data_IF_341411144764
#
_entry.id   IF_341411144764
#
_cell.length_a   1.000
_cell.length_b   1.000
_cell.length_c   1.000
_cell.angle_alpha   90.00
_cell.angle_beta   90.00
_cell.angle_gamma   90.00
#
_symmetry.space_group_name_H-M   'P 1'
#
loop_
_entity.id
_entity.type
_entity.pdbx_description
1 polymer ?
#
# COMPACT_ATOMS: atom_id res chain seq x y z
N UNK A 1 32.69 -16.87 2.18
CA UNK A 1 32.49 -17.83 0.73
C UNK A 1 31.76 -15.89 -0.07
N UNK A 2 31.80 -15.97 -1.40
CA UNK A 2 31.38 -14.89 -1.36
C UNK A 2 29.37 -14.95 -1.52
N UNK A 3 28.69 -13.72 -0.84
CA UNK A 3 27.22 -14.02 -0.63
C UNK A 3 26.31 -13.28 -1.95
N UNK A 4 27.18 -11.80 -2.11
CA UNK A 4 26.34 -11.15 -2.68
C UNK A 4 27.41 -10.39 -3.58
N UNK A 5 26.90 -9.73 -5.21
CA UNK A 5 27.89 -9.04 -5.74
C UNK A 5 26.81 -7.90 -6.16
N UNK A 6 27.46 -6.36 -6.21
CA UNK A 6 26.88 -5.57 -5.92
C UNK A 6 26.71 -5.44 -7.25
N UNK A 7 25.35 -5.15 -7.80
CA UNK A 7 24.84 -4.79 -9.45
C UNK A 7 24.72 -3.34 -9.61
N UNK A 8 24.53 -2.51 -8.70
CA UNK A 8 24.24 -0.88 -8.46
C UNK A 8 24.37 0.11 -7.34
N UNK A 9 25.31 0.83 -7.55
CA UNK A 9 25.46 1.88 -6.00
C UNK A 9 25.70 3.51 -6.37
N UNK A 10 24.17 4.03 -5.97
CA UNK A 10 24.10 5.54 -5.70
C UNK A 10 24.59 5.98 -4.43
N UNK A 11 24.98 7.22 -4.04
CA UNK A 11 26.09 7.32 -2.73
C UNK A 11 26.80 6.90 -2.56
N UNK A 12 27.33 6.33 -1.53
CA UNK A 12 28.40 5.48 -0.33
C UNK A 12 27.89 4.50 -0.13
N UNK A 13 28.86 3.15 -0.06
CA UNK A 13 28.79 1.98 0.20
C UNK A 13 30.11 1.21 1.37
N UNK A 14 29.95 0.69 1.90
CA UNK A 14 31.18 -0.01 2.58
C UNK A 14 30.97 -1.63 3.16
N UNK A 15 31.79 -2.17 2.83
CA UNK A 15 31.85 -3.72 3.53
C UNK A 15 32.70 -3.30 4.87
N UNK A 16 32.11 -3.98 5.83
CA UNK A 16 32.45 -4.26 7.30
C UNK A 16 33.35 -5.67 7.55
N UNK A 17 34.67 -6.17 7.57
CA UNK A 17 34.77 -7.62 7.91
C UNK A 17 34.56 -7.76 9.42
N UNK A 18 34.71 -8.97 9.89
CA UNK A 18 34.81 -9.35 10.83
C UNK A 18 35.97 -8.77 12.07
N UNK A 19 36.79 -8.02 11.83
CA UNK A 19 37.92 -7.53 12.54
C UNK A 19 37.39 -5.62 12.37
N UNK A 20 36.73 -5.47 11.96
CA UNK A 20 35.85 -3.84 12.18
C UNK A 20 36.51 -3.35 10.68
N UNK A 21 37.17 -3.41 9.73
CA UNK A 21 37.58 -2.74 8.70
C UNK A 21 37.21 -2.92 7.67
N UNK A 22 36.75 -1.34 7.46
CA UNK A 22 35.83 -0.98 6.15
C UNK A 22 36.59 -0.48 5.05
N UNK A 23 35.97 -1.58 4.13
CA UNK A 23 36.49 -1.57 2.56
C UNK A 23 35.28 -0.56 1.78
N UNK A 24 34.92 0.44 1.03
CA UNK A 24 34.21 1.05 -0.46
C UNK A 24 34.02 0.21 -1.12
N UNK A 25 32.76 -0.02 -1.28
CA UNK A 25 32.04 -1.12 -2.08
C UNK A 25 32.10 -0.31 -3.48
N UNK A 26 32.35 -0.73 -4.94
CA UNK A 26 32.03 -0.36 -6.34
C UNK A 26 31.08 -2.16 -6.79
N UNK A 27 30.06 -1.20 -8.09
CA UNK A 27 30.18 -1.91 -8.92
C UNK A 27 30.78 -3.22 -9.30
N UNK A 28 29.93 -3.89 -8.90
CA UNK A 28 31.09 -5.79 -9.53
C UNK A 28 31.77 -6.40 -8.29
N UNK A 29 31.96 -5.49 -7.23
CA UNK A 29 32.38 -5.88 -6.15
C UNK A 29 31.37 -7.18 -5.74
N UNK A 30 32.26 -8.12 -4.41
CA UNK A 30 31.38 -8.93 -3.92
C UNK A 30 31.34 -8.78 -2.33
N UNK A 31 30.38 -9.19 -1.90
CA UNK A 31 30.90 -9.36 -0.11
C UNK A 31 30.98 -10.95 0.23
N UNK A 32 31.54 -11.07 1.04
CA UNK A 32 32.14 -12.41 1.59
C UNK A 32 31.19 -12.48 2.80
N UNK A 33 30.92 -13.82 2.96
CA UNK A 33 30.09 -14.23 4.16
C UNK A 33 31.07 -13.59 5.63
N UNK A 34 30.02 -13.11 6.91
CA UNK A 34 30.56 -12.60 7.70
C UNK A 34 31.16 -11.06 7.59
N UNK A 35 31.02 -10.32 6.50
CA UNK A 35 30.86 -8.98 6.23
C UNK A 35 29.81 -8.33 6.14
N UNK A 36 29.72 -7.01 6.86
CA UNK A 36 28.43 -6.52 6.71
C UNK A 36 28.52 -5.53 5.58
N UNK A 37 27.61 -5.06 4.84
CA UNK A 37 27.17 -3.63 3.90
C UNK A 37 26.98 -2.69 4.90
N UNK A 38 27.43 -1.70 4.79
CA UNK A 38 26.96 -0.36 5.57
C UNK A 38 27.08 1.01 4.40
N UNK A 39 25.46 1.25 4.38
CA UNK A 39 25.08 2.20 2.88
C UNK A 39 24.84 3.57 3.73
N UNK A 40 25.49 4.78 3.13
CA UNK A 40 25.64 6.16 3.75
C UNK A 40 23.73 6.28 3.99
N UNK A 41 23.48 7.23 4.71
CA UNK A 41 22.35 7.91 4.97
C UNK A 41 21.38 8.22 3.37
N UNK A 42 22.54 8.74 2.33
CA UNK A 42 21.53 9.12 1.04
C UNK A 42 21.90 7.72 0.07
N UNK A 43 22.78 6.64 0.33
CA UNK A 43 22.68 5.58 -0.24
C UNK A 43 21.74 4.80 -0.76
N UNK A 44 22.00 4.04 -2.06
CA UNK A 44 20.86 2.63 -2.19
C UNK A 44 22.26 2.08 -2.78
N UNK A 45 22.31 0.84 -2.83
CA UNK A 45 23.14 -0.45 -3.26
C UNK A 45 22.31 -1.71 -3.74
N UNK A 46 22.25 -2.02 -4.65
CA UNK A 46 21.18 -2.92 -5.50
C UNK A 46 22.12 -4.24 -5.56
N UNK A 47 21.76 -5.65 -4.63
CA UNK A 47 22.57 -6.68 -4.51
C UNK A 47 21.83 -7.80 -5.65
N UNK A 48 22.92 -8.53 -6.04
CA UNK A 48 22.41 -10.14 -6.53
C UNK A 48 23.30 -10.97 -5.20
N UNK A 49 21.89 -11.92 -4.79
CA UNK A 49 22.75 -12.90 -4.41
C UNK A 49 22.65 -14.04 -5.27
N UNK A 50 22.79 -14.47 -6.88
CA UNK A 50 22.97 -15.37 -7.61
C UNK A 50 21.90 -16.53 -7.38
N UNK A 51 20.68 -15.96 -6.74
CA UNK A 51 19.25 -16.76 -6.52
C UNK A 51 18.85 -16.94 -7.59
N UNK A 52 18.77 -16.12 -9.26
CA UNK A 52 18.06 -15.70 -10.43
C UNK A 52 16.72 -15.09 -9.64
N UNK A 53 16.74 -14.71 -8.78
CA UNK A 53 15.38 -13.33 -9.13
C UNK A 53 16.33 -11.92 -8.92
N UNK A 54 15.68 -11.21 -8.88
CA UNK A 54 15.76 -9.59 -9.14
C UNK A 54 16.18 -8.73 -8.05
N UNK A 55 17.44 -8.21 -8.56
CA UNK A 55 18.27 -7.59 -7.70
C UNK A 55 17.72 -7.08 -6.24
N UNK A 56 18.29 -7.07 -5.15
CA UNK A 56 17.76 -6.84 -3.83
C UNK A 56 17.99 -5.08 -3.21
N UNK A 57 17.56 -4.22 -3.72
CA UNK A 57 17.51 -3.15 -3.01
C UNK A 57 17.76 -2.89 -1.89
N UNK A 58 19.17 -2.68 -1.41
CA UNK A 58 19.30 -1.49 0.24
C UNK A 58 18.88 -0.17 0.22
N UNK A 59 18.16 0.13 1.14
CA UNK A 59 18.45 2.01 1.09
C UNK A 59 19.33 2.34 1.64
N UNK A 60 19.07 3.98 2.46
CA UNK A 60 20.41 4.70 2.94
C UNK A 60 20.13 4.09 4.58
N UNK A 61 21.12 4.67 5.27
CA UNK A 61 21.61 4.81 6.74
C UNK A 61 21.10 2.48 7.21
N UNK A 62 21.05 2.25 6.27
CA UNK A 62 21.22 0.69 6.46
C UNK A 62 22.57 -0.51 6.79
N UNK A 63 22.25 -1.40 7.64
CA UNK A 63 23.44 -2.05 7.67
C UNK A 63 23.07 -3.52 7.58
N UNK A 64 23.65 -4.56 5.95
CA UNK A 64 22.64 -5.69 6.41
C UNK A 64 24.22 -6.47 6.13
N UNK A 65 24.26 -8.23 7.23
CA UNK A 65 24.80 -8.72 7.70
C UNK A 65 25.15 -10.29 6.13
N UNK A 66 25.94 -10.48 5.94
CA UNK A 66 26.07 -11.24 5.09
C UNK A 66 26.15 -12.61 5.67
N UNK A 67 25.26 -13.12 5.78
CA UNK A 67 24.72 -14.50 6.38
C UNK A 67 25.06 -15.71 5.67
N UNK A 68 25.25 -17.09 5.72
CA UNK A 68 24.99 -17.90 5.21
C UNK A 68 23.84 -18.03 4.59
N UNK A 69 22.77 -17.74 5.37
CA UNK A 69 21.59 -18.34 5.14
C UNK A 69 20.93 -17.10 3.77
N UNK A 70 21.67 -16.20 3.46
CA UNK A 70 21.72 -15.25 2.13
C UNK A 70 22.20 -15.92 1.21
N UNK A 71 22.99 -17.04 1.34
CA UNK A 71 23.95 -17.73 -0.31
C UNK A 71 22.63 -18.57 -0.90
N UNK A 72 22.57 -18.35 -2.29
CA UNK A 72 21.58 -18.78 -3.05
C UNK A 72 22.02 -20.29 -3.23
N UNK A 73 22.97 -20.61 -2.70
CA UNK A 73 24.04 -22.08 -3.92
C UNK A 73 23.16 -23.14 -1.86
N UNK A 74 23.05 -22.62 -0.65
CA UNK A 74 22.96 -22.91 0.52
C UNK A 74 21.59 -24.32 0.35
N UNK A 75 22.09 -25.72 0.20
CA UNK A 75 21.05 -26.86 0.34
C UNK A 75 20.08 -26.60 1.45
N UNK A 76 18.73 -26.39 1.45
CA UNK A 76 17.87 -26.15 2.64
C UNK A 76 17.82 -27.38 3.56
N UNK A 77 18.02 -27.73 4.46
CA UNK A 77 18.34 -29.19 5.28
C UNK A 77 16.50 -29.45 5.62
N UNK A 78 16.30 -30.68 4.87
CA UNK A 78 15.20 -31.41 4.89
C UNK A 78 14.51 -31.63 6.16
N UNK A 79 15.79 -31.29 7.14
CA UNK A 79 15.03 -31.86 9.05
C UNK A 79 14.27 -30.65 9.47
N UNK A 80 14.42 -29.34 8.71
CA UNK A 80 13.99 -28.30 9.43
C UNK A 80 12.19 -28.09 8.76
N UNK A 81 11.90 -28.78 8.00
CA UNK A 81 10.20 -28.62 7.51
C UNK A 81 9.85 -29.99 8.01
N UNK A 82 10.30 -30.69 9.06
CA UNK A 82 9.68 -32.20 9.99
C UNK A 82 8.62 -32.20 10.12
N UNK A 83 8.28 -30.79 10.98
CA UNK A 83 6.97 -30.38 11.65
C UNK A 83 5.47 -30.16 11.16
N UNK A 84 5.50 -30.41 9.76
CA UNK A 84 3.88 -30.45 8.91
C UNK A 84 3.66 -31.73 8.68
N UNK A 85 4.17 -32.93 8.47
CA UNK A 85 3.87 -34.13 7.91
C UNK A 85 2.63 -34.99 8.33
N UNK A 86 2.56 -34.75 9.83
CA UNK A 86 1.46 -35.79 10.61
C UNK A 86 0.41 -35.32 10.61
N UNK A 87 0.49 -33.90 11.28
CA UNK A 87 -0.56 -32.86 10.92
C UNK A 87 -1.34 -32.65 9.54
N UNK A 88 -0.89 -32.49 8.21
CA UNK A 88 -1.08 -32.33 7.24
C UNK A 88 -1.58 -33.49 6.62
N UNK A 89 -1.53 -34.59 7.02
CA UNK A 89 -1.96 -36.23 6.50
C UNK A 89 -3.44 -36.22 7.24
N UNK A 90 -3.56 -36.15 8.66
CA UNK A 90 -4.96 -36.05 8.79
C UNK A 90 -5.64 -34.84 8.65
N UNK A 91 -5.27 -33.24 8.41
CA UNK A 91 -5.64 -32.11 7.79
C UNK A 91 -6.53 -32.74 6.29
N UNK A 92 -5.71 -33.10 5.32
CA UNK A 92 -6.29 -33.75 4.34
C UNK A 92 -7.43 -34.86 4.27
N UNK A 93 -6.94 -36.00 5.22
CA UNK A 93 -7.92 -37.03 5.13
C UNK A 93 -9.22 -36.26 5.88
N UNK A 94 -9.03 -35.15 6.32
CA UNK A 94 -10.66 -34.97 7.40
C UNK A 94 -11.46 -33.52 6.01
N UNK A 95 -10.45 -33.24 5.54
CA UNK A 95 -10.95 -32.14 4.26
C UNK A 95 -11.47 -33.00 3.14
N UNK A 96 -11.63 -34.31 3.08
CA UNK A 96 -11.80 -35.21 1.83
C UNK A 96 -13.10 -36.05 2.38
N UNK A 97 -13.76 -36.19 3.68
CA UNK A 97 -15.05 -36.22 4.28
C UNK A 97 -15.76 -35.15 4.78
N UNK A 98 -16.93 -35.17 3.92
CA UNK A 98 -18.20 -34.28 3.86
C UNK A 98 -18.74 -34.03 5.55
N UNK A 99 -18.56 -35.21 6.33
CA UNK A 99 -18.91 -35.45 7.51
C UNK A 99 -18.47 -35.38 8.99
N UNK A 100 -17.55 -34.70 8.36
CA UNK A 100 -16.36 -34.71 9.74
C UNK A 100 -15.89 -32.61 9.89
N UNK A 101 -16.21 -32.42 11.01
CA UNK A 101 -15.88 -31.01 11.40
C UNK A 101 -14.34 -30.79 11.62
N UNK A 102 -13.94 -29.84 11.35
CA UNK A 102 -12.20 -29.34 10.82
C UNK A 102 -12.41 -28.81 12.17
N UNK A 103 -12.72 -28.15 12.93
CA UNK A 103 -12.83 -28.01 14.22
C UNK A 103 -12.76 -29.04 15.27
N UNK A 104 -13.13 -30.28 14.99
CA UNK A 104 -12.86 -30.68 16.10
C UNK A 104 -11.49 -32.10 15.90
N UNK A 105 -11.03 -32.05 14.34
CA UNK A 105 -10.03 -32.74 13.97
C UNK A 105 -8.28 -32.05 14.18
N UNK A 106 -8.97 -30.26 14.09
CA UNK A 106 -7.64 -29.67 14.10
C UNK A 106 -7.43 -29.05 15.72
N UNK A 107 -6.17 -29.28 16.63
CA UNK A 107 -5.83 -29.16 18.20
C UNK A 107 -6.19 -27.86 18.48
N UNK A 108 -6.74 -27.45 19.21
CA UNK A 108 -6.83 -26.34 19.49
C UNK A 108 -5.56 -25.26 19.20
N UNK A 109 -4.96 -24.15 18.56
CA UNK A 109 -3.88 -23.67 18.10
C UNK A 109 -3.86 -23.16 19.57
N UNK A 110 -2.23 -23.30 19.82
CA UNK A 110 -1.80 -22.87 21.22
C UNK A 110 -2.04 -21.26 21.77
N UNK A 111 -2.20 -20.74 21.03
CA UNK A 111 -2.91 -19.55 21.02
C UNK A 111 -3.92 -19.21 22.03
N UNK A 112 -4.82 -20.51 22.23
CA UNK A 112 -6.00 -19.99 23.38
C UNK A 112 -5.73 -20.76 24.41
N UNK A 113 -5.97 -20.15 26.03
CA UNK A 113 -6.06 -20.76 26.98
C UNK A 113 -6.50 -21.77 27.46
N UNK A 114 -5.77 -23.44 27.04
CA UNK A 114 -6.91 -24.47 27.23
C UNK A 114 -7.34 -24.41 29.11
N UNK A 115 -7.76 -25.32 29.31
CA UNK A 115 -8.82 -25.70 30.37
C UNK A 115 -8.09 -25.94 31.68
N UNK A 116 -6.62 -25.26 31.73
CA UNK A 116 -5.53 -26.00 32.58
C UNK A 116 -4.41 -24.88 32.86
N UNK A 117 -4.78 -23.46 32.09
CA UNK A 117 -3.85 -22.22 32.48
C UNK A 117 -4.30 -21.88 34.18
N UNK A 118 -3.08 -22.58 34.95
CA UNK A 118 -3.13 -22.10 36.14
C UNK A 118 -2.91 -20.09 36.33
N UNK A 119 -3.91 -19.43 37.15
CA UNK A 119 -3.59 -18.38 37.33
C UNK A 119 -2.28 -17.68 37.44
N UNK A 120 -0.99 -17.32 36.53
CA UNK A 120 0.18 -16.66 36.12
C UNK A 120 0.97 -16.50 35.40
N UNK A 121 0.19 -16.52 34.08
CA UNK A 121 0.41 -16.35 32.64
C UNK A 121 0.35 -14.94 32.28
N UNK A 122 0.67 -13.89 33.05
CA UNK A 122 0.31 -12.82 33.06
C UNK A 122 1.62 -11.88 32.75
N UNK A 123 2.14 -11.59 31.18
CA UNK A 123 3.54 -10.96 31.53
C UNK A 123 3.38 -9.66 32.16
N UNK A 124 4.78 -9.44 32.67
CA UNK A 124 4.79 -8.84 33.53
C UNK A 124 5.38 -7.58 32.92
N UNK A 125 4.89 -6.45 32.77
CA UNK A 125 5.17 -5.05 31.90
C UNK A 125 5.05 -4.67 33.37
N UNK A 126 6.81 -3.90 33.50
CA UNK A 126 7.04 -3.26 34.21
C UNK A 126 6.47 -1.23 33.62
N UNK A 127 5.14 -1.13 34.24
CA UNK A 127 4.85 0.06 33.56
C UNK A 127 5.77 1.11 34.53
N UNK A 128 6.22 2.08 33.56
CA UNK A 128 7.20 2.99 34.31
C UNK A 128 5.94 4.20 34.46
N UNK A 129 6.34 4.21 35.62
CA UNK A 129 5.80 5.56 35.99
C UNK A 129 6.25 6.97 34.98
N UNK A 130 5.26 7.74 34.28
CA UNK A 130 5.96 8.66 33.11
C UNK A 130 6.01 9.54 34.93
N UNK A 131 7.43 10.18 34.85
CA UNK A 131 7.95 11.10 35.45
C UNK A 131 7.65 12.10 34.98
N UNK A 132 6.75 13.14 35.19
CA UNK A 132 6.49 14.11 34.38
C UNK A 132 7.30 15.38 35.05
N UNK A 133 8.64 15.26 34.37
CA UNK A 133 9.94 15.88 35.13
C UNK A 133 9.69 17.25 34.24
N UNK A 134 9.37 18.37 34.45
CA UNK A 134 9.34 19.82 34.13
C UNK A 134 10.53 20.11 33.78
N UNK A 135 10.97 20.38 32.02
CA UNK A 135 12.23 20.59 32.10
C UNK A 135 12.16 22.09 31.91
N UNK A 136 13.11 22.98 33.04
CA UNK A 136 13.54 23.92 32.95
C UNK A 136 14.09 24.52 31.64
N UNK A 137 13.86 25.37 30.71
CA UNK A 137 14.62 25.72 29.80
C UNK A 137 15.82 26.40 29.92
N UNK A 138 17.11 26.08 29.75
CA UNK A 138 18.41 26.69 29.70
C UNK A 138 17.45 28.20 29.48
N UNK A 139 18.02 29.15 30.35
CA UNK A 139 18.11 30.39 30.29
C UNK A 139 19.67 30.90 30.29
N UNK A 140 19.73 30.78 29.21
CA UNK A 140 21.13 31.74 28.85
C UNK A 140 21.03 33.14 29.48
N UNK A 141 21.63 33.39 30.92
CA UNK A 141 21.62 35.03 31.21
C UNK A 141 23.27 35.11 30.63
N UNK A 142 22.94 35.89 28.93
CA UNK A 142 24.18 36.89 28.46
C UNK A 142 24.29 38.23 29.63
N UNK A 143 25.05 37.64 30.36
CA UNK A 143 25.60 38.88 31.58
C UNK A 143 25.93 39.78 30.58
N UNK A 144 25.50 40.94 30.54
CA UNK A 144 25.82 42.89 30.14
C UNK A 144 26.92 43.05 31.25
N UNK A 145 28.46 41.72 31.25
CA UNK A 145 29.12 42.08 31.80
C UNK A 145 29.99 43.39 30.37
N UNK A 146 29.97 44.56 31.35
CA UNK A 146 31.63 45.69 30.98
C UNK A 146 32.07 45.15 29.16
N UNK A 147 31.50 46.22 28.14
CA UNK A 147 32.77 46.67 27.46
C UNK A 147 34.08 46.98 28.13
N UNK A 148 35.19 46.20 28.26
CA UNK A 148 36.15 46.55 28.47
C UNK A 148 36.59 46.16 26.78
N UNK A 149 37.54 47.22 26.22
CA UNK A 149 38.00 46.76 24.71
C UNK A 149 39.02 45.60 24.65
N UNK A 150 39.45 45.00 23.62
CA UNK A 150 40.93 43.53 24.02
C UNK A 150 41.92 44.68 23.70
N UNK A 151 42.56 43.75 24.64
CA UNK A 151 43.73 44.51 24.94
C UNK A 151 45.08 44.55 23.56
N UNK A 152 45.51 45.10 22.88
CA UNK A 152 46.15 45.25 21.74
C UNK A 152 47.20 44.29 22.21
N UNK A 153 47.52 43.36 21.18
CA UNK A 153 48.92 42.14 21.43
C UNK A 153 49.97 42.30 20.08
N UNK A 154 50.53 42.84 20.16
CA UNK A 154 51.66 43.60 18.86
C UNK A 154 51.83 41.62 18.66
N UNK A 155 51.54 41.51 17.24
CA UNK A 155 52.27 40.33 16.36
C UNK A 155 53.31 39.49 16.65
N UNK A 156 52.65 38.32 16.43
CA UNK A 156 53.49 37.07 16.40
C UNK A 156 52.47 36.10 15.30
N UNK A 157 52.70 36.29 13.79
CA UNK A 157 51.82 35.68 13.07
C UNK A 157 52.27 34.26 13.36
N UNK A 158 51.04 33.62 13.71
CA UNK A 158 50.61 32.09 13.42
C UNK A 158 49.27 31.42 11.91
N UNK A 159 49.82 31.97 10.93
CA UNK A 159 48.45 31.52 9.78
C UNK A 159 47.93 30.08 9.98
N UNK A 160 46.73 30.26 11.50
CA UNK A 160 45.99 29.71 11.17
C UNK A 160 44.99 30.47 9.91
N UNK A 161 45.07 30.16 8.93
CA UNK A 161 43.74 30.41 8.35
C UNK A 161 42.84 29.76 8.74
N UNK A 162 41.76 31.09 9.56
CA UNK A 162 40.66 30.95 9.30
C UNK A 162 39.89 30.02 7.67
N UNK A 163 40.11 29.12 7.94
CA UNK A 163 38.71 28.96 7.05
C UNK A 163 37.46 28.53 7.61
N UNK A 164 36.83 30.12 7.48
CA UNK A 164 35.49 29.98 7.80
C UNK A 164 35.30 28.80 7.39
N UNK A 165 35.15 27.34 7.94
CA UNK A 165 34.86 26.35 7.61
C UNK A 165 32.71 27.12 7.47
N UNK A 166 32.27 27.49 6.66
CA UNK A 166 30.95 27.68 6.10
C UNK A 166 30.64 26.14 6.54
N UNK A 167 30.48 26.19 7.48
CA UNK A 167 29.39 24.35 7.77
C UNK A 167 28.16 24.81 7.16
N UNK A 168 28.07 24.64 5.33
CA UNK A 168 27.24 24.92 4.74
C UNK A 168 25.79 23.57 5.20
N UNK A 169 25.09 24.66 5.55
CA UNK A 169 23.46 23.67 6.14
C UNK A 169 23.19 22.59 4.84
N UNK A 170 23.38 21.62 4.83
CA UNK A 170 22.79 20.45 4.19
C UNK A 170 21.74 20.93 4.01
N UNK A 171 21.27 21.58 3.04
CA UNK A 171 20.13 21.28 2.73
C UNK A 171 19.31 19.93 2.03
N UNK A 172 18.36 19.38 2.45
CA UNK A 172 17.36 18.04 2.16
C UNK A 172 16.77 18.35 1.37
N UNK A 173 16.27 18.32 -0.11
CA UNK A 173 15.33 18.86 -0.70
C UNK A 173 14.06 17.74 -0.42
N UNK A 174 12.70 18.28 -0.67
CA UNK A 174 11.61 17.44 -0.44
C UNK A 174 11.48 16.40 -1.49
N UNK A 175 11.02 15.81 -0.69
CA UNK A 175 10.61 14.45 -1.81
C UNK A 175 8.77 14.16 -1.91
N UNK A 176 8.45 13.50 -2.91
CA UNK A 176 6.92 13.39 -3.34
C UNK A 176 7.09 11.93 -3.98
N UNK A 177 6.21 10.85 -4.11
CA UNK A 177 6.19 9.80 -3.88
C UNK A 177 4.90 9.27 -5.21
N UNK A 178 4.41 7.97 -4.80
CA UNK A 178 3.48 7.74 -5.44
C UNK A 178 2.71 7.12 -4.93
N UNK A 179 1.04 6.97 -5.22
CA UNK A 179 -0.18 6.22 -4.27
C UNK A 179 -0.98 6.01 -5.24
N UNK A 180 -1.34 4.84 -4.91
CA UNK A 180 -2.74 4.09 -6.09
C UNK A 180 -3.69 4.79 -5.22
N UNK A 181 -4.77 4.85 -5.89
CA UNK A 181 -6.59 4.96 -5.30
C UNK A 181 -7.55 4.32 -6.36
N UNK A 182 -8.79 3.51 -5.97
CA UNK A 182 -9.67 3.45 -6.46
C UNK A 182 -11.32 4.15 -6.01
N UNK A 183 -11.65 4.07 -7.58
CA UNK A 183 -12.95 4.65 -7.40
C UNK A 183 -14.08 3.91 -8.25
N UNK A 184 -15.16 3.89 -8.14
CA UNK A 184 -16.37 2.57 -8.55
C UNK A 184 -17.55 3.27 -8.99
N UNK A 185 -17.64 3.47 -10.37
CA UNK A 185 -18.92 3.55 -10.76
C UNK A 185 -20.31 2.92 -10.35
N UNK A 186 -20.01 1.99 -9.89
CA UNK A 186 -21.18 1.28 -9.31
C UNK A 186 -22.11 1.37 -8.25
N UNK A 187 -20.93 2.11 -7.00
CA UNK A 187 -20.68 3.41 -5.97
C UNK A 187 -21.75 4.24 -6.15
N UNK A 188 -21.26 5.02 -7.01
CA UNK A 188 -22.76 6.35 -7.69
C UNK A 188 -24.15 5.85 -6.88
N UNK A 189 -24.25 5.14 -7.12
CA UNK A 189 -26.00 4.57 -7.14
C UNK A 189 -26.26 4.00 -5.65
N UNK A 190 -25.31 4.59 -4.44
CA UNK A 190 -25.75 3.67 -2.93
C UNK A 190 -25.47 4.99 -2.53
N UNK A 191 -25.86 4.92 -0.89
CA UNK A 191 -26.14 5.96 -0.11
C UNK A 191 -24.46 6.46 0.35
N UNK A 192 -23.76 5.85 0.17
CA UNK A 192 -22.28 5.71 0.53
C UNK A 192 -21.44 6.48 -0.30
N UNK A 193 -22.17 6.45 -1.73
CA UNK A 193 -21.00 7.15 -2.86
C UNK A 193 -19.75 6.42 -3.25
N UNK A 194 -19.47 6.73 -4.58
CA UNK A 194 -17.77 6.77 -4.86
C UNK A 194 -17.05 7.55 -4.25
N UNK A 195 -16.46 7.44 -2.97
CA UNK A 195 -15.43 8.44 -2.34
C UNK A 195 -14.11 7.23 -2.08
N UNK A 196 -13.12 8.13 -1.87
CA UNK A 196 -11.96 7.60 -1.26
C UNK A 196 -10.81 8.13 -0.63
N UNK A 197 -10.26 8.13 0.40
CA UNK A 197 -9.21 9.04 0.99
C UNK A 197 -7.64 8.52 1.53
N UNK A 198 -7.01 9.44 1.56
CA UNK A 198 -5.57 8.79 1.98
C UNK A 198 -4.77 9.70 2.36
N UNK A 199 -3.47 9.48 2.32
CA UNK A 199 -2.21 10.37 2.50
C UNK A 199 -0.98 10.56 1.21
N UNK A 200 -1.22 11.57 0.71
CA UNK A 200 0.14 11.74 0.15
C UNK A 200 1.67 11.39 0.51
N UNK A 201 2.17 10.63 -0.17
CA UNK A 201 3.76 10.39 0.57
C UNK A 201 4.47 11.65 -0.09
N UNK A 202 4.75 12.38 1.30
CA UNK A 202 5.82 13.36 1.25
C UNK A 202 7.02 13.72 1.77
N UNK A 203 7.56 14.27 2.00
CA UNK A 203 8.35 15.32 2.57
C UNK A 203 8.87 16.90 2.41
N UNK A 204 8.84 17.42 3.23
CA UNK A 204 9.26 18.70 3.06
C UNK A 204 10.87 19.01 2.81
N UNK A 205 11.86 18.08 3.09
CA UNK A 205 13.05 17.57 3.39
C UNK A 205 13.35 18.76 4.91
N UNK A 206 14.62 19.54 4.63
CA UNK A 206 15.53 20.23 5.58
C UNK A 206 14.96 21.55 5.94
N UNK A 207 13.34 22.31 5.00
CA UNK A 207 12.81 23.29 4.35
C UNK A 207 11.30 23.07 6.15
N UNK A 208 11.29 24.23 6.58
CA UNK A 208 10.35 24.05 7.32
C UNK A 208 9.19 24.28 7.10
N UNK A 209 8.54 23.09 7.16
CA UNK A 209 6.54 22.88 6.50
C UNK A 209 7.00 23.41 5.18
N UNK A 210 5.62 23.59 4.12
CA UNK A 210 5.12 23.73 3.18
C UNK A 210 3.57 23.46 2.77
N UNK A 211 3.84 23.47 1.01
CA UNK A 211 2.17 22.87 0.73
C UNK A 211 2.33 22.01 -0.45
N UNK A 212 1.47 21.22 -0.11
CA UNK A 212 1.07 19.84 -1.51
C UNK A 212 0.01 20.38 -2.23
N UNK A 213 -0.01 20.19 -3.97
CA UNK A 213 -1.09 21.53 -4.11
C UNK A 213 -0.75 20.85 -5.62
N UNK A 214 -2.15 20.59 -6.22
CA UNK A 214 -2.28 19.82 -7.35
C UNK A 214 -2.66 21.35 -8.65
N UNK A 215 -1.60 22.08 -8.30
CA UNK A 215 -1.86 23.56 -9.07
C UNK A 215 -1.45 23.37 -10.23
N UNK A 216 -0.37 22.99 -10.50
CA UNK A 216 0.15 22.21 -11.78
C UNK A 216 -0.84 21.60 -13.17
N UNK A 217 -1.77 21.14 -12.36
CA UNK A 217 -2.93 20.47 -13.00
C UNK A 217 -3.59 21.49 -13.66
N UNK A 218 -3.96 22.44 -13.01
CA UNK A 218 -4.97 23.82 -13.83
C UNK A 218 -4.91 23.75 -15.48
N UNK A 219 -5.77 23.67 -15.83
CA UNK A 219 -5.94 23.93 -17.42
C UNK A 219 -5.39 22.66 -18.19
N UNK A 220 -4.79 21.51 -17.24
CA UNK A 220 -4.39 20.47 -18.01
C UNK A 220 -5.34 19.40 -19.14
N UNK A 221 -5.25 18.78 -19.79
CA UNK A 221 -6.64 18.09 -20.21
C UNK A 221 -5.94 16.96 -20.53
N UNK A 222 -6.65 15.01 -20.20
CA UNK A 222 -6.04 14.35 -20.49
C UNK A 222 -6.97 13.39 -20.27
N UNK A 223 -6.88 12.27 -21.61
CA UNK A 223 -7.73 11.48 -22.01
C UNK A 223 -7.57 10.01 -21.22
N UNK A 224 -8.96 10.05 -20.50
CA UNK A 224 -9.38 8.79 -19.57
C UNK A 224 -10.78 7.94 -19.91
N UNK A 225 -10.28 6.98 -19.88
CA UNK A 225 -11.38 5.91 -20.84
C UNK A 225 -11.83 6.66 -22.33
N UNK A 226 -13.02 6.67 -22.75
CA UNK A 226 -13.28 7.50 -23.40
C UNK A 226 -13.49 8.90 -23.50
N UNK A 227 -13.40 9.88 -22.84
CA UNK A 227 -13.50 10.90 -22.29
C UNK A 227 -11.99 12.02 -22.35
N UNK A 228 -12.31 13.28 -22.91
CA UNK A 228 -11.26 13.88 -22.46
C UNK A 228 -11.76 14.75 -21.17
N UNK A 229 -10.84 14.75 -20.12
CA UNK A 229 -11.11 15.17 -18.57
C UNK A 229 -10.16 16.10 -18.49
N UNK A 230 -10.82 17.88 -18.54
CA UNK A 230 -9.99 19.51 -18.35
C UNK A 230 -10.25 19.32 -16.78
N UNK A 231 -8.41 19.25 -16.26
CA UNK A 231 -8.47 19.88 -14.83
C UNK A 231 -8.65 21.26 -14.45
N UNK A 232 -9.22 21.88 -13.24
CA UNK A 232 -9.78 23.13 -12.95
C UNK A 232 -9.19 23.00 -11.13
N UNK A 233 -8.03 24.12 -10.81
CA UNK A 233 -7.83 24.28 -9.29
C UNK A 233 -8.20 25.37 -8.74
N UNK A 234 -9.03 25.02 -7.59
CA UNK A 234 -9.09 25.84 -7.06
C UNK A 234 -8.23 26.17 -5.55
N UNK A 235 -7.53 27.52 -5.31
CA UNK A 235 -6.68 27.43 -4.82
C UNK A 235 -7.29 28.14 -2.75
N UNK A 236 -8.57 28.58 -3.23
CA UNK A 236 -9.25 28.52 -1.68
C UNK A 236 -9.20 27.56 -0.62
N UNK A 237 -10.01 26.61 -1.66
CA UNK A 237 -10.71 25.16 -1.28
C UNK A 237 -9.61 24.49 -1.19
N UNK A 238 -8.40 23.98 -1.79
CA UNK A 238 -7.21 23.26 -2.56
C UNK A 238 -8.30 22.07 -3.10
N UNK A 239 -8.80 22.42 -3.67
CA UNK A 239 -9.54 21.32 -4.70
C UNK A 239 -9.53 21.10 -6.11
N UNK A 240 -8.90 19.88 -6.45
CA UNK A 240 -8.89 19.89 -8.15
C UNK A 240 -9.99 19.43 -8.64
N UNK A 241 -10.64 19.69 -9.47
CA UNK A 241 -11.76 19.38 -10.04
C UNK A 241 -11.35 18.95 -12.23
N UNK A 242 -11.86 17.60 -12.34
CA UNK A 242 -11.96 17.30 -13.39
C UNK A 242 -12.83 17.09 -14.33
N UNK A 243 -13.55 17.93 -15.25
CA UNK A 243 -14.69 17.89 -15.87
C UNK A 243 -14.90 17.61 -17.31
N UNK A 244 -15.62 16.87 -17.61
CA UNK A 244 -15.85 16.13 -19.44
C UNK A 244 -16.97 17.32 -20.01
N UNK A 245 -15.90 18.02 -21.01
CA UNK A 245 -16.41 18.88 -21.47
C UNK A 245 -17.34 18.44 -22.48
N UNK A 246 -17.14 17.29 -23.12
CA UNK A 246 -18.32 16.85 -23.88
C UNK A 246 -19.70 16.42 -23.31
N UNK A 247 -19.52 16.20 -22.43
CA UNK A 247 -20.67 15.92 -21.39
C UNK A 247 -21.16 16.88 -20.28
N UNK A 248 -20.60 17.90 -20.77
CA UNK A 248 -20.56 19.17 -19.34
C UNK A 248 -20.45 18.60 -18.10
N UNK A 249 -19.90 17.59 -17.90
CA UNK A 249 -19.98 16.75 -16.50
C UNK A 249 -19.28 17.05 -15.61
N UNK A 250 -19.27 17.60 -14.33
CA UNK A 250 -18.06 16.84 -13.40
C UNK A 250 -17.50 15.46 -12.69
N UNK A 251 -17.37 14.91 -12.92
CA UNK A 251 -16.82 13.81 -13.25
C UNK A 251 -16.13 13.44 -12.22
N UNK A 252 -15.13 14.14 -11.13
CA UNK A 252 -14.53 13.70 -9.65
C UNK A 252 -13.86 15.20 -9.43
N UNK A 253 -13.65 15.15 -8.12
CA UNK A 253 -12.82 16.54 -7.25
C UNK A 253 -11.68 15.42 -6.34
N UNK A 254 -10.75 16.25 -6.15
CA UNK A 254 -9.77 15.67 -5.02
C UNK A 254 -9.32 17.14 -4.15
N UNK A 255 -9.83 16.59 -2.90
CA UNK A 255 -9.77 18.13 -1.90
C UNK A 255 -8.45 17.07 -1.46
N UNK A 256 -7.98 18.24 -0.80
CA UNK A 256 -6.25 18.27 -0.25
C UNK A 256 -5.73 18.98 0.84
N UNK A 257 -5.34 18.41 2.26
CA UNK A 257 -4.81 19.23 3.17
C UNK A 257 -3.43 19.65 2.89
N UNK A 258 -3.01 21.12 2.05
CA UNK A 258 -1.45 21.33 1.98
C UNK A 258 -0.70 21.01 3.03
N UNK A 259 -0.61 20.70 3.98
CA UNK A 259 0.35 21.11 5.43
C UNK A 259 0.26 19.15 5.49
N UNK A 260 -0.89 18.46 5.00
CA UNK A 260 -0.66 16.67 6.03
C UNK A 260 -0.64 16.16 4.86
N UNK A 261 -0.88 16.93 3.75
CA UNK A 261 -1.39 15.71 2.24
C UNK A 261 -2.00 14.96 2.73
N UNK A 262 -3.07 14.71 3.64
CA UNK A 262 -4.54 14.22 3.40
C UNK A 262 -5.56 14.68 2.30
N UNK A 263 -5.59 13.48 1.48
CA UNK A 263 -6.65 14.23 0.56
C UNK A 263 -8.17 13.29 0.57
N UNK A 264 -8.73 13.67 -0.31
CA UNK A 264 -10.70 12.98 -0.56
C UNK A 264 -10.58 13.10 -1.79
N UNK A 265 -11.17 11.60 -2.47
CA UNK A 265 -11.31 12.00 -3.41
C UNK A 265 -12.61 11.32 -4.00
N UNK A 266 -13.91 12.59 -4.45
CA UNK A 266 -14.71 11.98 -4.81
C UNK A 266 -15.56 11.99 -5.97
N UNK A 267 -16.52 10.88 -6.81
CA UNK A 267 -16.47 10.59 -8.07
C UNK A 267 -18.03 11.00 -7.52
N UNK A 268 -18.20 12.33 -8.61
CA UNK A 268 -19.63 12.65 -9.17
C UNK A 268 -20.39 12.37 -9.82
N UNK A 269 -19.36 11.74 -11.19
CA UNK A 269 -20.78 11.60 -12.31
C UNK A 269 -19.73 9.82 -12.69
N UNK A 270 -20.37 9.26 -13.24
CA UNK A 270 -19.89 8.01 -14.02
C UNK A 270 -18.87 8.19 -15.08
N UNK A 271 -18.31 7.56 -15.06
CA UNK A 271 -16.61 8.30 -16.44
C UNK A 271 -16.97 6.92 -17.45
N UNK A 272 -17.05 7.39 -18.93
CA UNK A 272 -17.40 6.43 -20.00
C UNK A 272 -15.80 5.33 -19.99
N UNK A 273 -16.72 3.94 -19.90
CA UNK A 273 -15.06 3.43 -20.29
C UNK A 273 -14.45 3.19 -21.77
N UNK A 274 -13.55 2.89 -21.57
CA UNK A 274 -13.34 2.00 -23.33
C UNK A 274 -14.30 0.79 -22.92
N UNK A 275 -13.89 0.72 -24.71
CA UNK A 275 -15.19 -0.96 -25.18
C UNK A 275 -14.34 -2.10 -24.58
N UNK A 276 -14.92 -3.07 -23.92
CA UNK A 276 -14.19 -4.19 -23.16
C UNK A 276 -13.05 -3.68 -22.53
N UNK A 277 -13.16 -2.48 -21.82
CA UNK A 277 -12.03 -2.69 -20.47
C UNK A 277 -13.23 -1.95 -19.17
N UNK A 278 -12.63 -2.50 -18.03
CA UNK A 278 -13.90 -2.57 -16.66
C UNK A 278 -12.97 -1.77 -15.89
N UNK A 279 -11.88 -1.13 -16.33
CA UNK A 279 -10.73 0.23 -15.57
C UNK A 279 -10.82 1.17 -16.23
N UNK A 280 -10.25 2.34 -15.73
CA UNK A 280 -10.01 3.52 -16.51
C UNK A 280 -8.60 4.62 -15.54
N UNK A 281 -7.64 4.05 -15.93
CA UNK A 281 -6.68 5.02 -15.32
C UNK A 281 -6.30 6.29 -15.34
N UNK A 282 -6.21 7.54 -14.51
CA UNK A 282 -5.28 8.38 -14.59
C UNK A 282 -4.34 9.30 -13.55
N UNK A 283 -3.03 9.37 -14.13
CA UNK A 283 -2.26 10.17 -12.96
C UNK A 283 -2.31 11.45 -12.78
N UNK A 284 -2.20 12.00 -11.32
CA UNK A 284 -2.52 12.91 -11.27
C UNK A 284 -1.30 14.04 -10.72
N UNK A 285 -0.78 15.03 -11.39
CA UNK A 285 0.42 15.09 -10.81
C UNK A 285 0.26 16.71 -9.11
N UNK A 286 1.05 15.61 -8.10
CA UNK A 286 1.01 16.92 -7.11
C UNK A 286 2.52 17.64 -6.86
N UNK A 287 2.66 18.81 -6.25
CA UNK A 287 3.33 19.41 -6.10
C UNK A 287 3.70 19.64 -4.86
N UNK A 288 5.18 19.41 -4.22
CA UNK A 288 5.54 19.49 -2.91
C UNK A 288 5.75 20.80 -2.57
N UNK A 289 5.79 21.80 -2.42
CA UNK A 289 6.65 23.19 -2.08
C UNK A 289 7.34 23.32 -0.89
N UNK A 290 8.43 23.31 -0.52
CA UNK A 290 9.22 23.63 0.59
C UNK A 290 9.94 24.90 0.74
N UNK A 291 10.84 25.99 1.63
CA UNK A 291 11.55 26.69 1.75
C UNK A 291 13.31 25.60 0.93
N UNK A 292 13.39 24.57 0.92
CA UNK A 292 14.28 23.89 0.45
C UNK A 292 14.20 23.29 -1.02
N UNK A 293 13.17 23.57 -1.41
CA UNK A 293 12.94 22.88 -2.86
C UNK A 293 11.77 23.06 -3.54
N UNK A 294 11.48 22.10 -4.36
CA UNK A 294 10.28 21.30 -5.00
C UNK A 294 10.33 20.32 -5.33
N UNK A 295 9.39 19.10 -5.17
CA UNK A 295 9.43 17.92 -5.84
C UNK A 295 7.61 17.59 -6.31
N UNK A 296 7.78 17.02 -7.01
CA UNK A 296 6.41 15.93 -7.86
C UNK A 296 5.86 14.61 -7.85
N UNK A 297 4.57 14.69 -7.05
CA UNK A 297 4.72 13.12 -7.24
C UNK A 297 3.30 13.04 -8.05
N UNK A 298 2.78 11.71 -7.66
CA UNK A 298 1.82 11.42 -8.66
C UNK A 298 0.38 10.38 -7.73
N UNK A 299 -0.72 11.41 -7.85
CA UNK A 299 -1.91 10.02 -7.81
C UNK A 299 -2.10 9.45 -8.33
N UNK A 300 -2.19 8.22 -8.79
CA UNK A 300 -2.89 7.58 -9.53
C UNK A 300 -3.99 6.86 -9.23
N UNK A 301 -5.29 7.00 -10.33
CA UNK A 301 -6.64 7.27 -9.77
C UNK A 301 -7.34 5.86 -11.04
N UNK A 302 -7.16 4.98 -10.48
CA UNK A 302 -8.25 3.83 -11.49
C UNK A 302 -9.68 4.34 -10.82
N UNK A 303 -10.51 4.32 -11.75
CA UNK A 303 -11.88 4.04 -12.09
C UNK A 303 -12.58 2.70 -12.59
N UNK A 304 -13.39 2.49 -11.75
CA UNK A 304 -13.59 0.71 -12.19
C UNK A 304 -15.10 1.19 -12.44
N UNK A 305 -15.38 0.10 -13.91
CA UNK A 305 -16.81 0.67 -14.29
C UNK A 305 -17.73 -0.28 -13.26
N UNK A 306 -19.44 -0.09 -13.97
CA UNK A 306 -20.04 -0.52 -13.07
C UNK A 306 -20.92 -1.92 -13.93
N UNK A 307 -21.09 -2.83 -13.50
CA UNK A 307 -21.77 -3.88 -13.87
C UNK A 307 -23.08 -3.77 -14.24
N UNK A 308 -23.61 -4.24 -15.57
CA UNK A 308 -24.85 -4.21 -16.29
C UNK A 308 -25.50 -5.16 -14.99
N UNK A 309 -26.57 -3.95 -14.20
CA UNK A 309 -27.61 -4.59 -13.18
C UNK A 309 -28.65 -4.87 -13.91
N UNK A 310 -29.84 -5.78 -13.98
CA UNK A 310 -30.90 -5.87 -13.59
C UNK A 310 -32.01 -6.13 -12.59
N UNK A 311 -32.28 -5.63 -12.08
CA UNK A 311 -33.36 -5.38 -10.74
C UNK A 311 -34.72 -5.97 -11.60
N UNK A 312 -34.86 -7.61 -11.55
CA UNK A 312 -36.16 -7.96 -11.38
C UNK A 312 -36.92 -7.41 -10.17
N UNK A 313 -37.43 -6.21 -10.14
CA UNK A 313 -38.85 -5.51 -9.10
C UNK A 313 -39.98 -7.02 -8.89
N UNK A 314 -40.69 -7.52 -7.79
CA UNK A 314 -41.99 -7.93 -7.79
C UNK A 314 -42.65 -7.70 -9.35
N UNK A 315 -42.43 -8.97 -10.28
CA UNK A 315 -43.42 -8.78 -11.54
C UNK A 315 -44.78 -8.72 -10.97
N UNK A 316 -45.66 -8.61 -11.41
CA UNK A 316 -46.88 -8.35 -11.37
C UNK A 316 -47.45 -9.98 -12.18
N UNK A 317 -47.59 -10.66 -11.86
CA UNK A 317 -48.71 -11.36 -12.09
C UNK A 317 -49.64 -11.85 -12.54
N UNK A 318 -50.44 -10.67 -11.75
CA UNK A 318 -51.73 -10.48 -11.70
C UNK A 318 -52.54 -10.52 -13.27
N UNK A 319 -51.97 -10.24 -14.10
CA UNK A 319 -51.84 -10.65 -15.55
C UNK A 319 -51.75 -12.11 -16.23
N UNK A 320 -51.36 -12.60 -15.33
CA UNK A 320 -50.83 -14.06 -16.52
C UNK A 320 -52.10 -15.34 -15.43
N UNK A 321 -52.86 -15.66 -17.00
CA UNK A 321 -54.08 -16.19 -16.57
C UNK A 321 -53.57 -17.82 -17.64
N UNK A 322 -53.27 -19.12 -16.50
CA UNK A 322 -52.85 -20.57 -16.85
C UNK A 322 -54.36 -20.61 -17.19
N UNK A 323 -54.98 -21.18 -18.65
CA UNK A 323 -55.96 -22.07 -18.92
C UNK A 323 -55.47 -23.34 -19.26
N UNK A 324 -55.66 -24.03 -18.53
CA UNK A 324 -55.66 -25.63 -18.69
C UNK A 324 -57.01 -26.06 -18.99
N UNK A 325 -56.67 -26.59 -19.98
CA UNK A 325 -57.91 -27.62 -20.55
C UNK A 325 -57.36 -29.43 -20.23
N UNK A 326 -57.83 -29.24 -18.87
CA UNK A 326 -57.98 -31.13 -18.77
C UNK A 326 -59.92 -31.18 -19.26
N UNK A 327 -59.96 -32.64 -19.48
CA UNK A 327 -61.16 -33.22 -19.79
C UNK A 327 -62.06 -33.52 -19.66
N UNK A 328 -62.04 -33.12 -17.99
CA UNK A 328 -63.17 -34.00 -16.52
C UNK A 328 -63.71 -32.45 -15.72
N UNK A 329 -64.67 -31.95 -16.18
CA UNK A 329 -65.26 -31.01 -15.31
C UNK A 329 -66.13 -31.77 -13.89
N UNK A 330 -65.76 -31.53 -13.00
CA UNK A 330 -66.83 -32.14 -11.55
C UNK A 330 -67.42 -30.77 -11.27
N UNK A 331 -68.66 -31.19 -10.84
CA UNK A 331 -69.88 -29.99 -10.80
C UNK A 331 -69.59 -28.54 -11.03
N UNK A 332 -69.18 -28.26 -12.78
CA UNK A 332 -68.99 -27.24 -13.61
C UNK A 332 -67.81 -26.93 -12.84
N UNK A 333 -67.10 -26.80 -11.97
CA UNK A 333 -65.95 -25.84 -11.94
C UNK A 333 -64.33 -26.62 -11.86
N UNK A 334 -63.72 -26.16 -13.10
CA UNK A 334 -62.08 -26.86 -13.28
C UNK A 334 -61.61 -26.61 -11.45
N UNK A 335 -61.02 -26.99 -11.34
CA UNK A 335 -59.75 -26.75 -9.82
C UNK A 335 -58.83 -27.54 -10.23
N UNK A 336 -57.71 -26.71 -10.93
CA UNK A 336 -56.92 -27.36 -11.18
C UNK A 336 -55.80 -26.16 -10.07
N UNK A 337 -55.18 -26.87 -9.23
CA UNK A 337 -54.18 -26.09 -8.10
C UNK A 337 -52.91 -26.60 -8.68
N UNK A 338 -52.72 -26.15 -9.66
CA UNK A 338 -50.99 -25.25 -9.94
C UNK A 338 -50.25 -24.07 -9.09
N UNK A 339 -49.16 -24.44 -8.39
CA UNK A 339 -48.51 -23.96 -7.54
C UNK A 339 -47.44 -23.08 -8.71
N UNK A 340 -47.67 -21.96 -8.99
CA UNK A 340 -46.62 -20.75 -9.85
C UNK A 340 -45.65 -21.49 -9.17
N UNK A 341 -45.06 -21.68 -8.38
CA UNK A 341 -43.30 -22.03 -8.27
C UNK A 341 -43.25 -23.18 -8.69
N UNK A 342 -44.27 -24.40 -8.99
CA UNK A 342 -43.60 -25.23 -10.06
C UNK A 342 -43.25 -25.20 -11.51
N UNK A 343 -43.58 -23.84 -12.12
CA UNK A 343 -43.36 -23.70 -13.20
C UNK A 343 -42.19 -22.63 -13.80
N UNK A 344 -41.49 -22.56 -12.58
CA UNK A 344 -40.18 -21.62 -12.12
C UNK A 344 -38.91 -22.49 -11.91
N UNK A 345 -39.35 -23.85 -11.83
CA UNK A 345 -38.15 -24.45 -11.51
C UNK A 345 -37.19 -24.50 -12.52
N UNK A 346 -36.32 -23.34 -12.01
CA UNK A 346 -34.96 -23.24 -13.30
C UNK A 346 -34.24 -24.50 -12.23
N UNK A 347 -33.99 -25.38 -13.34
CA UNK A 347 -33.30 -26.83 -13.64
C UNK A 347 -32.17 -26.01 -14.53
N UNK A 348 -30.76 -25.63 -13.08
CA UNK A 348 -30.05 -25.80 -13.45
C UNK A 348 -29.17 -26.71 -13.33
N UNK A 349 -28.75 -27.56 -14.72
CA UNK A 349 -28.46 -28.54 -14.62
C UNK A 349 -26.81 -28.44 -14.17
N UNK A 350 -26.20 -28.45 -13.27
CA UNK A 350 -24.79 -28.79 -13.12
C UNK A 350 -24.62 -29.62 -14.42
N UNK A 351 -23.55 -29.45 -15.26
CA UNK A 351 -22.87 -30.02 -16.52
C UNK A 351 -22.14 -31.21 -15.89
N UNK A 352 -23.02 -32.45 -15.79
CA UNK A 352 -22.70 -34.04 -15.81
C UNK A 352 -21.22 -33.88 -16.34
N UNK A 353 -19.95 -34.35 -15.51
CA UNK A 353 -19.15 -34.57 -16.21
C UNK A 353 -19.14 -36.09 -16.93
N UNK A 354 -18.58 -36.60 -17.75
CA UNK A 354 -18.63 -38.04 -18.39
C UNK A 354 -17.91 -39.25 -17.06
N UNK A 355 -18.45 -39.74 -16.72
CA UNK A 355 -17.67 -40.58 -16.48
C UNK A 355 -17.58 -41.79 -17.18
N UNK A 356 -16.12 -42.38 -17.50
CA UNK A 356 -16.02 -43.18 -18.55
C UNK A 356 -16.10 -44.78 -17.97
N UNK A 357 -16.45 -45.13 -19.12
CA UNK A 357 -16.88 -46.77 -18.93
C UNK A 357 -15.99 -47.99 -18.17
N UNK A 358 -16.13 -48.21 -17.20
CA UNK A 358 -15.11 -49.46 -16.46
C UNK A 358 -15.62 -50.54 -17.72
N UNK A 359 -13.60 -50.95 -17.70
CA UNK A 359 -13.36 -52.18 -18.90
C UNK A 359 -13.81 -53.36 -18.18
N UNK A 360 -14.25 -54.46 -19.20
CA UNK A 360 -14.94 -55.83 -18.22
C UNK A 360 -14.04 -56.84 -18.06
#
# INVERSE_FOLDING_TARGET
>A
MSIATVVSISGQAWARDADGNMRELRVGDTLAEGESLITSDNGRVELDFADNLDPTVIEGGQVVAMTPELDADLPVDAGEFSALDEDLEALLAALDDDDVDLLDVLDATAAGAGPGGGADGGHSFVQLARIAENVDPLAFEFGMGEFDGPPETEGAGLLLAEAEDEVEEVVIAPTAGEVEILLSDQLLNTEEGSTTSGVLPFSFGSGGGGSVTFASMDGVESQVGRETLRYSWDEDTNTLSAFSDEREALIFTVEVNPTTGEFTVTQHTNLLHEEGLDEALTGLTYTVVSSSGTATGTLNLTIIDDMPSLDLSDVDLSDVSFETQDAETIDGTSVATASVAAAFTLRWMPATVPTAPAAP
#
